data_IF_352233003057
#
_entry.id   IF_352233003057
#
_cell.length_a   1.000
_cell.length_b   1.000
_cell.length_c   1.000
_cell.angle_alpha   90.00
_cell.angle_beta   90.00
_cell.angle_gamma   90.00
#
_symmetry.space_group_name_H-M   'P 1'
#
loop_
_entity.id
_entity.type
_entity.pdbx_description
1 polymer ?
#
# COMPACT_ATOMS: atom_id res chain seq x y z
N UNK A 1 -16.83 -29.81 -3.96
CA UNK A 1 -16.21 -28.67 -3.99
C UNK A 1 -16.21 -27.46 -2.78
N UNK A 2 -14.74 -27.33 -2.52
CA UNK A 2 -14.74 -26.50 -1.32
C UNK A 2 -14.35 -24.97 -1.64
N UNK A 3 -14.90 -24.58 -2.87
CA UNK A 3 -15.06 -23.07 -3.32
C UNK A 3 -15.23 -22.88 -4.58
N UNK A 4 -15.54 -21.73 -4.84
CA UNK A 4 -15.36 -20.91 -6.05
C UNK A 4 -14.37 -19.73 -6.36
N UNK A 5 -13.31 -19.56 -7.27
CA UNK A 5 -12.97 -18.12 -7.55
C UNK A 5 -13.49 -17.52 -8.83
N UNK A 6 -13.35 -16.85 -8.87
CA UNK A 6 -13.09 -15.67 -10.24
C UNK A 6 -11.65 -14.80 -10.70
N UNK A 7 -11.33 -15.39 -11.71
CA UNK A 7 -9.96 -14.51 -11.98
C UNK A 7 -10.24 -13.28 -13.11
N UNK A 8 -9.64 -12.45 -12.07
CA UNK A 8 -9.55 -11.69 -13.13
C UNK A 8 -8.84 -11.30 -14.54
N UNK A 9 -8.94 -10.99 -15.45
CA UNK A 9 -8.73 -11.01 -16.91
C UNK A 9 -8.36 -9.38 -17.18
N UNK A 10 -7.67 -9.12 -18.11
CA UNK A 10 -7.71 -7.43 -18.46
C UNK A 10 -9.09 -7.32 -19.57
N UNK A 11 -9.81 -8.39 -19.99
CA UNK A 11 -11.01 -8.49 -20.79
C UNK A 11 -12.17 -7.95 -19.67
N UNK A 12 -12.40 -8.44 -18.69
CA UNK A 12 -13.81 -7.91 -18.33
C UNK A 12 -13.84 -6.48 -17.34
N UNK A 13 -12.86 -5.94 -17.55
CA UNK A 13 -13.50 -4.50 -16.78
C UNK A 13 -13.90 -4.60 -15.68
N UNK A 14 -13.52 -5.61 -14.56
CA UNK A 14 -13.44 -5.53 -13.56
C UNK A 14 -12.58 -5.37 -12.37
N UNK A 15 -12.34 -4.59 -11.15
CA UNK A 15 -10.90 -4.61 -10.39
C UNK A 15 -11.91 -5.29 -8.83
N UNK A 16 -10.71 -5.84 -8.65
CA UNK A 16 -10.92 -6.61 -6.78
C UNK A 16 -10.20 -5.78 -6.10
N UNK A 17 -10.78 -5.02 -5.09
CA UNK A 17 -10.47 -4.08 -4.08
C UNK A 17 -10.17 -5.19 -2.70
N UNK A 18 -9.25 -5.70 -2.06
CA UNK A 18 -8.92 -6.30 -0.82
C UNK A 18 -9.00 -5.94 0.17
N UNK A 19 -9.29 -6.07 1.41
CA UNK A 19 -9.33 -5.18 2.69
C UNK A 19 -8.77 -6.24 3.49
N UNK A 20 -7.68 -6.76 3.84
CA UNK A 20 -7.45 -7.65 4.77
C UNK A 20 -7.36 -7.10 6.17
N UNK A 21 -7.60 -8.41 7.14
CA UNK A 21 -7.66 -7.79 8.78
C UNK A 21 -8.43 -6.54 8.72
N UNK A 22 -9.46 -6.06 8.11
CA UNK A 22 -9.99 -4.80 8.18
C UNK A 22 -11.28 -4.83 9.31
N UNK A 23 -12.15 -6.01 9.49
CA UNK A 23 -12.93 -6.68 10.46
C UNK A 23 -12.13 -6.98 11.92
N UNK A 24 -12.80 -6.41 12.86
CA UNK A 24 -12.47 -6.75 13.95
C UNK A 24 -13.33 -8.03 14.37
N UNK A 25 -12.75 -8.51 15.37
CA UNK A 25 -13.35 -9.68 16.15
C UNK A 25 -14.72 -9.51 16.69
N UNK A 26 -15.59 -8.40 16.67
CA UNK A 26 -16.80 -8.35 16.65
C UNK A 26 -17.75 -7.79 16.05
N UNK A 27 -17.24 -8.25 14.30
CA UNK A 27 -17.85 -7.74 12.84
C UNK A 27 -17.68 -6.08 12.66
N UNK A 28 -17.05 -5.15 13.55
CA UNK A 28 -17.05 -3.69 13.29
C UNK A 28 -15.85 -3.89 12.70
N UNK A 29 -15.97 -2.61 11.72
CA UNK A 29 -14.65 -2.23 10.89
C UNK A 29 -13.91 -1.22 11.49
N UNK A 30 -12.41 -1.19 11.11
CA UNK A 30 -11.79 -0.65 10.95
C UNK A 30 -11.66 0.67 10.61
N UNK A 31 -11.20 1.58 11.44
CA UNK A 31 -11.36 3.12 11.05
C UNK A 31 -10.71 3.11 9.06
N UNK A 32 -9.63 2.42 9.17
CA UNK A 32 -9.08 3.22 7.85
C UNK A 32 -9.81 2.41 6.58
N UNK A 33 -10.66 0.95 6.57
CA UNK A 33 -11.09 0.35 5.59
C UNK A 33 -12.82 1.27 5.88
N UNK A 34 -13.05 1.94 6.63
CA UNK A 34 -15.09 2.79 6.44
C UNK A 34 -14.40 3.68 5.66
N UNK A 35 -13.22 4.42 5.68
CA UNK A 35 -12.75 5.46 4.85
C UNK A 35 -12.97 5.05 3.33
N UNK A 36 -11.93 3.75 3.09
CA UNK A 36 -12.36 2.97 2.06
C UNK A 36 -13.52 2.38 0.89
N UNK A 37 -14.26 2.35 2.51
CA UNK A 37 -15.64 1.77 1.80
C UNK A 37 -16.30 2.49 1.31
N UNK A 38 -16.74 3.65 2.09
CA UNK A 38 -17.31 5.02 1.32
C UNK A 38 -16.80 5.21 0.32
N UNK A 39 -15.91 5.12 -0.17
CA UNK A 39 -15.50 5.64 -2.06
C UNK A 39 -16.58 4.56 -2.52
N UNK A 40 -16.47 3.38 -2.33
CA UNK A 40 -17.49 2.70 -3.46
C UNK A 40 -18.92 2.07 -2.98
N UNK A 41 -19.16 2.44 -1.99
CA UNK A 41 -20.79 1.91 -1.72
C UNK A 41 -21.70 2.59 -2.55
N UNK A 42 -23.12 2.23 -3.12
CA UNK A 42 -22.93 0.89 -3.07
C UNK A 42 -22.25 0.02 -4.16
N UNK A 43 -21.95 -0.88 -3.95
CA UNK A 43 -21.42 -1.96 -4.80
C UNK A 43 -21.07 -3.74 -4.07
N UNK A 44 -21.05 -4.67 -4.94
CA UNK A 44 -21.49 -6.22 -4.29
C UNK A 44 -19.39 -6.11 -3.48
N UNK A 45 -19.74 -6.37 -2.35
CA UNK A 45 -18.90 -6.77 -1.24
C UNK A 45 -19.25 -7.84 0.34
N UNK A 46 -18.32 -8.59 -0.44
CA UNK A 46 -18.41 -9.84 0.44
C UNK A 46 -17.44 -10.29 1.80
N UNK A 47 -17.73 -10.83 2.86
CA UNK A 47 -16.66 -11.28 3.60
C UNK A 47 -15.43 -11.71 2.89
N UNK A 48 -14.48 -11.81 3.24
CA UNK A 48 -13.42 -13.03 3.31
C UNK A 48 -13.22 -14.30 3.54
N UNK A 49 -12.86 -15.58 3.09
CA UNK A 49 -12.67 -16.87 3.42
C UNK A 49 -12.55 -16.72 4.95
N UNK A 50 -10.96 -15.73 5.70
CA UNK A 50 -11.21 -16.23 6.79
C UNK A 50 -12.20 -15.28 7.51
N UNK A 51 -12.65 -14.71 7.36
CA UNK A 51 -13.77 -13.98 8.14
C UNK A 51 -13.19 -12.65 8.75
N UNK A 52 -11.73 -12.49 8.51
CA UNK A 52 -11.61 -10.87 9.20
C UNK A 52 -10.88 -9.92 8.32
N UNK A 53 -11.35 -10.04 6.46
CA UNK A 53 -11.14 -8.91 5.71
C UNK A 53 -12.74 -8.62 4.53
N UNK A 54 -12.40 -7.90 3.58
CA UNK A 54 -13.41 -7.75 3.01
C UNK A 54 -13.56 -7.84 1.51
N UNK A 55 -14.18 -8.19 0.38
CA UNK A 55 -13.89 -8.55 -0.78
C UNK A 55 -14.60 -7.83 -1.86
N UNK A 56 -14.43 -6.30 -2.25
CA UNK A 56 -15.27 -5.41 -3.17
C UNK A 56 -14.82 -6.04 -4.65
N UNK A 57 -15.73 -5.57 -5.58
CA UNK A 57 -16.00 -5.70 -6.75
C UNK A 57 -16.43 -4.77 -7.54
N UNK A 58 -15.36 -3.90 -8.72
CA UNK A 58 -15.97 -2.60 -9.04
C UNK A 58 -15.71 -2.58 -10.13
N UNK A 59 -16.74 -2.58 -11.35
CA UNK A 59 -16.77 -2.18 -12.85
C UNK A 59 -15.80 -1.20 -12.61
N UNK A 60 -14.65 -1.01 -13.59
CA UNK A 60 -13.71 0.20 -13.67
C UNK A 60 -12.56 -0.92 -14.11
N UNK A 61 -11.12 0.11 -14.66
CA UNK A 61 -10.15 -0.09 -14.78
C UNK A 61 -8.83 0.61 -13.77
N UNK A 62 -7.66 -0.22 -13.36
CA UNK A 62 -6.91 0.33 -12.87
C UNK A 62 -5.89 1.16 -13.60
N UNK A 63 -6.16 2.85 -13.37
CA UNK A 63 -5.18 3.48 -14.05
C UNK A 63 -4.30 3.27 -14.24
N UNK A 64 -3.43 4.18 -15.30
CA UNK A 64 -1.84 3.75 -16.01
C UNK A 64 -1.20 4.15 -14.61
N UNK A 65 -1.44 4.82 -13.30
CA UNK A 65 -0.69 6.01 -12.39
C UNK A 65 -0.23 4.65 -11.05
N UNK A 66 -1.66 3.47 -11.03
CA UNK A 66 -1.36 1.90 -10.92
C UNK A 66 -0.01 1.25 -11.29
N UNK A 67 0.43 1.52 -12.35
CA UNK A 67 1.71 0.83 -12.85
C UNK A 67 2.93 0.92 -12.25
N UNK A 68 3.13 1.74 -11.33
CA UNK A 68 4.49 1.79 -10.98
C UNK A 68 5.20 0.94 -9.89
N UNK A 69 4.46 -0.64 -9.41
CA UNK A 69 5.37 -1.32 -8.66
C UNK A 69 5.26 -2.29 -8.75
N UNK A 70 4.35 -3.27 -9.90
CA UNK A 70 4.45 -4.37 -10.11
C UNK A 70 4.28 -5.19 -11.22
N UNK A 71 4.44 -4.96 -12.22
CA UNK A 71 4.14 -5.00 -13.69
C UNK A 71 2.45 -5.32 -14.01
N UNK A 72 1.81 -4.35 -13.20
CA UNK A 72 0.56 -3.97 -13.32
C UNK A 72 -0.56 -4.88 -13.46
N UNK A 73 -0.19 -6.07 -12.61
CA UNK A 73 -1.43 -7.14 -12.01
C UNK A 73 -1.76 -6.91 -10.44
N UNK A 74 -1.09 -6.53 -9.44
CA UNK A 74 -1.64 -5.89 -8.18
C UNK A 74 -0.71 -5.32 -8.06
N UNK A 75 -1.37 -4.20 -6.74
CA UNK A 75 -0.99 -3.13 -6.24
C UNK A 75 -1.24 -2.93 -4.56
N UNK A 76 -0.04 -3.24 -3.73
CA UNK A 76 -0.68 -3.08 -2.77
C UNK A 76 -0.06 -1.95 -1.63
N UNK A 77 -0.51 -1.81 -0.41
CA UNK A 77 -0.02 -1.31 0.25
C UNK A 77 -0.52 -1.18 1.81
N UNK A 78 0.20 -1.93 2.44
CA UNK A 78 -0.08 -2.58 4.19
C UNK A 78 -1.34 -3.51 3.84
N UNK A 79 -2.48 -3.59 4.15
CA UNK A 79 -3.55 -4.49 3.99
C UNK A 79 -4.54 -4.06 2.96
N UNK A 80 -4.09 -2.84 1.83
CA UNK A 80 -4.83 -3.15 0.70
C UNK A 80 -4.49 -3.05 -0.41
N UNK A 81 -5.08 -4.36 -0.96
CA UNK A 81 -4.79 -4.80 -2.14
C UNK A 81 -5.63 -4.72 -3.61
N UNK A 82 -4.97 -4.51 -4.71
CA UNK A 82 -6.00 -4.32 -5.91
C UNK A 82 -5.81 -4.57 -7.14
N UNK A 83 -6.61 -5.61 -7.64
CA UNK A 83 -6.29 -6.48 -8.36
C UNK A 83 -7.41 -6.36 -9.84
N UNK A 84 -6.11 -6.35 -11.49
CA UNK A 84 -7.40 -6.10 -12.15
C UNK A 84 -7.23 -7.19 -13.66
N UNK A 85 -6.07 -8.26 -12.93
CA UNK A 85 -5.56 -9.28 -14.41
C UNK A 85 -4.83 -10.00 -13.81
N UNK A 86 -4.84 -11.63 -13.60
CA UNK A 86 -3.60 -12.45 -13.39
C UNK A 86 -3.29 -13.20 -12.28
N UNK A 87 -4.92 -12.79 -11.31
CA UNK A 87 -5.36 -12.71 -9.89
C UNK A 87 -6.76 -13.37 -10.11
N UNK A 88 -7.12 -14.26 -9.17
CA UNK A 88 -8.43 -14.41 -8.76
C UNK A 88 -8.67 -14.00 -6.74
N UNK A 89 -10.48 -14.05 -7.14
CA UNK A 89 -10.78 -13.89 -5.30
C UNK A 89 -11.71 -15.27 -5.18
N UNK A 90 -11.17 -15.93 -3.98
CA UNK A 90 -12.51 -16.82 -3.57
C UNK A 90 -13.22 -16.13 -3.39
N UNK A 91 -14.56 -16.67 -4.19
CA UNK A 91 -15.97 -16.13 -4.01
C UNK A 91 -16.84 -16.79 -2.55
N UNK A 92 -17.43 -16.04 -1.64
CA UNK A 92 -18.00 -16.49 -0.68
C UNK A 92 -19.71 -16.71 -0.97
N UNK A 93 -19.80 -15.65 -1.07
CA UNK A 93 -21.56 -15.67 -1.36
C UNK A 93 -21.92 -15.14 0.26
N UNK A 94 -21.05 -14.76 1.15
CA UNK A 94 -20.87 -13.53 2.64
C UNK A 94 -21.14 -11.92 2.25
N UNK A 95 -21.97 -11.75 1.70
CA UNK A 95 -22.29 -10.50 1.07
C UNK A 95 -22.45 -9.29 2.21
N UNK A 96 -21.85 -8.44 2.94
CA UNK A 96 -21.71 -7.58 4.04
C UNK A 96 -22.16 -6.35 4.00
N UNK A 97 -22.96 -6.29 5.55
CA UNK A 97 -23.83 -5.19 5.26
C UNK A 97 -25.02 -5.27 4.66
N UNK A 98 -25.70 -4.11 4.37
CA UNK A 98 -26.27 -3.61 3.24
C UNK A 98 -25.55 -3.50 1.48
N UNK A 99 -24.55 -4.01 1.85
CA UNK A 99 -23.81 -3.59 -0.31
C UNK A 99 -24.86 -4.37 -1.21
N UNK A 100 -24.66 -3.86 -2.26
CA UNK A 100 -25.47 -4.41 -3.33
C UNK A 100 -25.23 -5.57 -3.67
N UNK A 101 -26.45 -6.40 -4.29
CA UNK A 101 -25.98 -7.54 -5.29
C UNK A 101 -25.31 -7.78 -6.60
N UNK A 102 -25.22 -6.15 -6.74
CA UNK A 102 -24.91 -5.89 -8.38
C UNK A 102 -23.21 -5.09 -8.09
N UNK A 103 -22.59 -5.70 -8.86
CA UNK A 103 -21.08 -4.67 -8.96
C UNK A 103 -21.54 -3.41 -9.86
N UNK A 104 -21.31 -2.67 -9.48
CA UNK A 104 -21.74 -1.26 -9.58
C UNK A 104 -20.29 -0.31 -10.41
N UNK A 105 -20.31 0.75 -11.45
CA UNK A 105 -19.75 0.96 -11.98
C UNK A 105 -19.04 2.17 -11.41
N UNK A 106 -17.73 2.23 -10.72
CA UNK A 106 -16.90 3.53 -10.23
C UNK A 106 -15.65 3.45 -10.19
N UNK A 107 -15.22 4.36 -11.84
CA UNK A 107 -14.21 4.69 -11.78
C UNK A 107 -13.49 5.27 -10.84
N UNK A 108 -13.88 6.60 -10.28
CA UNK A 108 -13.82 7.75 -9.56
C UNK A 108 -13.48 7.12 -8.21
N UNK A 109 -14.27 6.39 -7.41
CA UNK A 109 -13.78 5.62 -6.26
C UNK A 109 -12.52 4.72 -6.53
N UNK A 110 -12.13 4.27 -7.81
CA UNK A 110 -11.19 3.42 -7.66
C UNK A 110 -9.58 4.44 -7.85
N UNK A 111 -9.70 5.73 -8.48
CA UNK A 111 -8.92 6.92 -8.80
C UNK A 111 -8.67 7.60 -7.35
N UNK A 112 -9.54 7.63 -6.21
CA UNK A 112 -9.65 8.20 -5.69
C UNK A 112 -8.75 7.35 -4.41
N UNK A 113 -9.10 5.88 -4.25
CA UNK A 113 -8.41 4.96 -3.61
C UNK A 113 -7.15 5.22 -4.20
N UNK A 114 -6.63 5.32 -5.23
CA UNK A 114 -5.39 5.66 -5.51
C UNK A 114 -4.71 6.83 -4.60
N UNK A 115 -5.33 7.82 -5.04
CA UNK A 115 -4.64 8.79 -3.59
C UNK A 115 -4.49 8.74 -2.33
N UNK A 116 -5.67 8.41 -2.08
CA UNK A 116 -5.68 7.68 -0.96
C UNK A 116 -4.96 7.27 -0.05
N UNK A 117 -4.64 5.94 -0.69
CA UNK A 117 -3.42 4.92 -0.32
C UNK A 117 -2.56 5.11 -0.97
N UNK A 118 -1.81 5.96 -1.90
CA UNK A 118 -0.51 5.94 -2.58
C UNK A 118 0.02 7.20 -3.53
N UNK A 119 -1.30 8.48 -2.63
CA UNK A 119 -0.92 9.66 -3.58
C UNK A 119 -0.16 10.48 -2.98
N UNK A 120 0.47 10.27 -1.52
CA UNK A 120 1.09 10.37 -0.59
C UNK A 120 2.71 10.26 -0.81
N UNK A 121 3.16 9.27 -2.09
CA UNK A 121 3.91 9.65 -2.64
C UNK A 121 4.32 10.21 -3.94
N UNK A 122 3.98 11.62 -3.89
CA UNK A 122 4.90 12.23 -4.42
C UNK A 122 6.06 12.19 -3.40
N UNK A 123 7.44 12.11 -4.78
CA UNK A 123 8.30 12.10 -4.22
C UNK A 123 8.26 14.09 -4.42
N UNK A 124 9.29 14.61 -3.24
CA UNK A 124 9.16 16.17 -3.06
C UNK A 124 10.00 15.86 -4.45
N UNK A 125 9.20 17.16 -5.74
CA UNK A 125 10.21 17.70 -7.10
C UNK A 125 11.20 17.29 -6.38
N UNK A 126 12.43 16.52 -7.31
CA UNK A 126 13.71 16.96 -7.14
C UNK A 126 13.57 18.90 -6.95
N UNK A 127 13.67 18.89 -6.10
CA UNK A 127 14.14 20.67 -5.89
C UNK A 127 15.65 20.20 -6.91
N UNK A 128 15.64 20.81 -7.80
CA UNK A 128 16.90 20.72 -8.45
C UNK A 128 17.41 21.95 -7.71
N UNK A 129 18.14 21.25 -6.73
CA UNK A 129 19.54 21.63 -5.55
C UNK A 129 20.40 22.31 -6.61
N UNK A 130 20.15 23.56 -7.91
CA UNK A 130 20.94 23.62 -8.66
C UNK A 130 22.31 23.90 -7.78
N UNK A 131 23.07 22.82 -8.66
CA UNK A 131 24.44 22.32 -8.39
C UNK A 131 25.33 23.05 -7.42
N UNK A 132 25.20 22.30 -6.50
CA UNK A 132 25.25 22.63 -5.18
C UNK A 132 27.15 23.12 -5.49
N UNK A 133 28.08 23.99 -5.58
CA UNK A 133 29.21 24.62 -5.80
C UNK A 133 29.29 23.82 -4.68
N UNK A 134 30.40 22.29 -4.56
CA UNK A 134 30.68 21.55 -3.86
C UNK A 134 32.05 22.51 -3.23
N UNK A 135 31.90 22.76 -1.87
CA UNK A 135 32.55 24.05 -1.28
C UNK A 135 33.46 22.83 -0.31
N UNK A 136 34.89 22.89 -1.54
CA UNK A 136 36.03 21.77 -1.54
C UNK A 136 36.32 21.06 -0.63
N UNK A 137 34.97 20.67 0.59
CA UNK A 137 35.74 19.83 1.17
C UNK A 137 35.76 18.49 0.70
N UNK A 138 36.51 17.69 1.03
CA UNK A 138 36.49 15.93 0.59
C UNK A 138 35.89 15.53 1.34
N UNK A 139 35.04 13.78 0.72
CA UNK A 139 33.99 13.03 1.28
C UNK A 139 34.68 12.74 2.49
N UNK A 140 35.85 12.49 2.82
CA UNK A 140 36.96 12.43 4.27
C UNK A 140 36.36 12.95 4.93
N UNK A 141 37.29 14.34 4.55
CA UNK A 141 36.97 15.70 5.40
C UNK A 141 35.21 15.70 6.35
N UNK A 142 34.57 15.61 5.54
CA UNK A 142 32.72 15.52 5.71
C UNK A 142 32.73 14.17 6.74
N UNK A 143 33.08 13.48 6.54
CA UNK A 143 32.85 11.75 7.21
C UNK A 143 33.55 12.13 8.34
N UNK A 144 34.68 12.81 8.47
CA UNK A 144 35.62 13.04 9.64
C UNK A 144 34.74 14.26 10.72
N UNK A 145 34.06 14.90 10.39
CA UNK A 145 33.38 16.08 10.88
C UNK A 145 32.24 15.29 11.23
N UNK A 146 31.36 14.62 10.81
CA UNK A 146 30.08 13.66 11.04
C UNK A 146 30.60 12.98 12.63
N UNK A 147 32.03 12.13 12.25
CA UNK A 147 32.21 10.85 13.47
C UNK A 147 32.82 12.21 14.46
N UNK A 148 32.92 13.39 14.41
CA UNK A 148 33.64 13.93 15.79
C UNK A 148 32.09 14.83 16.41
N UNK A 149 31.21 14.62 15.37
CA UNK A 149 30.07 16.13 15.94
C UNK A 149 28.80 14.68 16.49
N UNK A 150 28.71 13.78 16.10
CA UNK A 150 27.47 12.88 16.45
C UNK A 150 28.15 11.55 16.89
N UNK A 151 27.95 11.52 18.50
CA UNK A 151 28.68 10.35 19.16
C UNK A 151 28.05 9.23 18.82
N UNK A 152 26.60 8.93 18.41
CA UNK A 152 25.45 8.22 17.53
C UNK A 152 25.96 7.44 16.44
N UNK A 153 26.70 8.54 15.92
CA UNK A 153 26.78 8.28 14.52
C UNK A 153 27.72 7.28 13.87
N UNK A 154 28.97 7.93 15.06
CA UNK A 154 30.39 7.51 15.17
C UNK A 154 30.30 6.05 15.72
N UNK A 155 29.32 5.59 16.86
CA UNK A 155 29.15 4.45 17.31
C UNK A 155 28.62 3.16 16.00
N UNK A 156 27.29 3.62 15.40
CA UNK A 156 26.89 2.61 14.11
C UNK A 156 28.09 2.67 13.04
N UNK A 157 28.64 3.94 12.63
CA UNK A 157 29.70 3.59 12.21
C UNK A 157 31.08 2.57 12.21
N UNK A 158 31.34 2.37 13.40
CA UNK A 158 32.22 1.73 13.81
C UNK A 158 31.51 -0.36 13.96
N UNK A 159 30.17 -0.14 13.77
CA UNK A 159 29.20 -1.27 13.90
C UNK A 159 28.85 -1.65 15.19
N UNK A 160 28.85 -0.42 16.50
CA UNK A 160 28.44 -0.73 18.06
C UNK A 160 26.83 -0.58 17.62
N UNK A 161 26.04 -1.25 17.73
CA UNK A 161 24.97 -1.22 17.58
C UNK A 161 23.95 -1.68 19.09
N UNK A 162 25.18 -1.43 20.23
CA UNK A 162 24.99 -1.53 21.47
C UNK A 162 23.69 -0.43 22.30
N UNK A 163 23.48 0.41 21.00
CA UNK A 163 21.95 1.39 21.98
C UNK A 163 20.46 0.99 21.15
N UNK A 164 20.40 -0.18 20.20
CA UNK A 164 19.87 -0.72 19.23
C UNK A 164 19.01 -1.95 19.36
N UNK A 165 17.70 -2.08 19.27
CA UNK A 165 17.47 -3.34 19.84
C UNK A 165 17.49 -5.13 18.87
N UNK A 166 17.65 -4.54 17.52
CA UNK A 166 18.62 -5.07 16.08
C UNK A 166 19.58 -4.27 15.20
N UNK A 167 20.05 -4.98 14.56
CA UNK A 167 21.12 -4.50 13.16
C UNK A 167 19.87 -3.82 12.43
N UNK A 168 19.06 -4.23 12.28
CA UNK A 168 18.06 -3.73 10.83
C UNK A 168 17.97 -2.21 11.92
N UNK A 169 17.33 -2.24 12.27
CA UNK A 169 17.26 -0.71 13.12
C UNK A 169 18.60 0.58 13.53
N UNK A 170 19.37 -0.39 13.67
CA UNK A 170 20.66 0.25 13.49
C UNK A 170 21.07 1.02 12.37
N UNK A 171 20.58 0.06 11.33
CA UNK A 171 21.03 0.40 9.32
C UNK A 171 20.11 1.46 9.18
N UNK A 172 19.03 1.27 9.67
CA UNK A 172 17.70 2.43 9.44
C UNK A 172 18.31 3.39 10.18
N UNK A 173 18.72 3.62 11.30
CA UNK A 173 19.24 5.47 11.97
C UNK A 173 20.59 5.30 11.35
N UNK A 174 21.09 5.36 10.35
CA UNK A 174 22.04 5.69 9.12
C UNK A 174 21.90 6.34 8.39
N UNK A 175 20.75 6.31 8.26
CA UNK A 175 20.21 6.56 6.72
C UNK A 175 19.36 7.95 6.86
#
# INVERSE_FOLDING_TARGET
FDGIGFVFTAEDNLTGVDLDGCLNKNGGLENWAILILDLFMPTYCEISPSGKGLKLWVKGSKSEKWKRNDGGSLCRKGNVEVYSKGRYFTVTGRIYGAAATEVTENQEGLDSLFDLVWGSEEKPESQDWGAIETVGESDEEILGHALKSDAKFSKLWVGDISDHPSHSEADLSLC
#
